data_IF_822007071979
#
_entry.id   IF_822007071979
#
_cell.length_a   1.000
_cell.length_b   1.000
_cell.length_c   1.000
_cell.angle_alpha   90.00
_cell.angle_beta   90.00
_cell.angle_gamma   90.00
#
_symmetry.space_group_name_H-M   'P 1'
#
loop_
_entity.id
_entity.type
_entity.pdbx_description
1 polymer ?
#
# COMPACT_ATOMS: atom_id res chain seq x y z
N UNK A 1 -9.97 -14.92 20.72
CA UNK A 1 -8.80 -15.12 19.47
C UNK A 1 -8.73 -16.92 19.91
N UNK A 2 -9.54 -17.43 18.41
CA UNK A 2 -10.09 -18.87 19.18
C UNK A 2 -9.00 -19.51 18.20
N UNK A 3 -8.22 -20.09 18.31
CA UNK A 3 -7.23 -21.14 17.74
C UNK A 3 -6.18 -20.62 16.97
N UNK A 4 -5.42 -19.47 17.20
CA UNK A 4 -4.27 -18.88 16.45
C UNK A 4 -5.10 -18.46 15.22
N UNK A 5 -6.29 -18.15 14.81
CA UNK A 5 -7.06 -17.79 13.45
C UNK A 5 -7.47 -16.68 14.09
N UNK A 6 -8.20 -15.64 13.29
CA UNK A 6 -9.27 -14.82 13.27
C UNK A 6 -10.29 -15.03 12.49
N UNK A 7 -11.47 -14.84 12.60
CA UNK A 7 -12.68 -15.14 11.57
C UNK A 7 -12.93 -13.41 11.45
N UNK A 8 -13.36 -13.03 9.81
CA UNK A 8 -13.31 -11.72 9.49
C UNK A 8 -14.87 -11.59 9.47
N UNK A 9 -15.63 -10.80 9.13
CA UNK A 9 -17.12 -10.42 9.42
C UNK A 9 -17.70 -11.15 7.75
N UNK A 10 -16.89 -11.47 7.28
CA UNK A 10 -17.35 -11.91 6.22
C UNK A 10 -16.75 -13.51 5.83
N UNK A 11 -17.18 -14.03 7.24
CA UNK A 11 -17.20 -15.43 7.58
C UNK A 11 -15.48 -16.04 7.12
N UNK A 12 -14.81 -15.42 6.89
CA UNK A 12 -13.55 -16.21 6.39
C UNK A 12 -12.32 -16.14 7.62
N UNK A 13 -11.71 -17.46 8.09
CA UNK A 13 -11.08 -17.68 9.11
C UNK A 13 -9.40 -17.52 8.32
N UNK A 14 -8.73 -16.57 8.72
CA UNK A 14 -7.40 -16.11 8.49
C UNK A 14 -6.49 -16.06 9.71
N UNK A 15 -5.29 -17.11 9.35
CA UNK A 15 -4.10 -17.05 10.37
C UNK A 15 -3.45 -15.75 10.40
N UNK A 16 -2.73 -15.26 11.89
CA UNK A 16 -1.66 -14.22 11.73
C UNK A 16 -0.61 -13.86 10.99
N UNK A 17 -0.25 -14.97 10.08
CA UNK A 17 0.99 -14.50 9.26
C UNK A 17 -0.05 -14.43 7.42
N UNK A 18 -1.15 -14.68 7.57
CA UNK A 18 -1.39 -14.25 6.51
C UNK A 18 -2.39 -12.52 6.41
N UNK A 19 -2.22 -12.27 7.67
CA UNK A 19 -2.66 -11.02 7.66
C UNK A 19 -1.79 -9.89 8.16
N UNK A 20 -0.31 -10.45 8.21
CA UNK A 20 0.83 -10.33 8.48
C UNK A 20 1.31 -10.23 6.71
N UNK A 21 1.01 -10.74 6.01
CA UNK A 21 1.63 -11.01 4.59
C UNK A 21 0.68 -9.95 3.72
N UNK A 22 -1.12 -9.87 4.11
CA UNK A 22 -1.39 -8.75 3.54
C UNK A 22 -1.24 -7.29 4.05
N UNK A 23 -0.84 -7.01 5.38
CA UNK A 23 -0.24 -6.00 5.65
C UNK A 23 1.06 -5.66 5.09
N UNK A 24 1.86 -6.54 4.67
CA UNK A 24 3.26 -6.46 4.20
C UNK A 24 2.65 -5.96 2.25
N UNK A 25 2.40 -6.65 1.63
CA UNK A 25 1.47 -6.37 0.51
C UNK A 25 0.88 -5.18 0.46
N UNK A 26 0.07 -4.57 1.10
CA UNK A 26 -0.28 -2.93 1.19
C UNK A 26 0.74 -2.09 1.35
N UNK A 27 1.37 -2.43 2.18
CA UNK A 27 2.67 -1.54 2.20
C UNK A 27 3.67 -1.54 1.05
N UNK A 28 3.99 -2.59 0.68
CA UNK A 28 4.67 -2.63 -0.73
C UNK A 28 3.82 -1.71 -1.96
N UNK A 29 4.35 -0.35 -2.37
CA UNK A 29 4.17 0.35 -3.15
C UNK A 29 4.42 -0.45 -4.84
N UNK A 30 3.31 0.03 -5.23
CA UNK A 30 3.30 -0.68 -7.01
C UNK A 30 4.14 -0.33 -7.26
N UNK A 31 4.74 -0.85 -8.12
CA UNK A 31 5.97 -0.24 -9.37
C UNK A 31 5.34 0.79 -9.82
N UNK A 32 3.79 0.74 -10.45
CA UNK A 32 2.82 1.81 -10.86
C UNK A 32 3.03 3.30 -10.32
N UNK A 33 2.91 3.09 -8.74
CA UNK A 33 2.67 3.94 -7.73
C UNK A 33 4.13 4.85 -7.58
N UNK A 34 5.16 4.09 -7.86
CA UNK A 34 6.69 4.72 -7.97
C UNK A 34 6.58 5.61 -9.18
N UNK A 35 6.30 4.97 -9.98
CA UNK A 35 6.42 5.57 -11.81
C UNK A 35 5.52 6.75 -11.82
N UNK A 36 4.10 7.11 -11.18
CA UNK A 36 3.36 7.80 -11.53
C UNK A 36 3.77 9.11 -10.15
N UNK A 37 4.18 8.72 -8.49
CA UNK A 37 4.88 9.79 -7.84
C UNK A 37 6.05 10.49 -8.61
N UNK A 38 6.77 9.79 -8.87
CA UNK A 38 8.08 9.95 -9.67
C UNK A 38 7.56 11.13 -10.89
N UNK A 39 6.88 11.11 -11.68
CA UNK A 39 6.22 11.30 -13.01
C UNK A 39 5.85 13.00 -12.52
N UNK A 40 4.62 12.71 -11.15
CA UNK A 40 4.14 13.70 -10.52
C UNK A 40 5.59 14.72 -10.02
N UNK A 41 6.37 14.07 -8.91
CA UNK A 41 7.30 14.95 -8.38
C UNK A 41 8.09 15.66 -9.52
N UNK A 42 8.72 14.98 -10.70
CA UNK A 42 9.25 15.75 -12.26
C UNK A 42 7.82 17.06 -12.35
N UNK A 43 6.72 17.18 -12.29
CA UNK A 43 6.00 18.39 -13.00
C UNK A 43 5.76 19.07 -12.10
N UNK A 44 5.48 18.48 -10.18
CA UNK A 44 5.48 20.06 -9.47
C UNK A 44 7.12 20.54 -9.46
N UNK A 45 8.16 19.72 -9.30
CA UNK A 45 9.47 21.00 -9.71
C UNK A 45 9.55 21.84 -11.03
N UNK A 46 9.01 21.12 -11.84
CA UNK A 46 8.88 22.08 -13.50
C UNK A 46 8.17 23.18 -12.75
N UNK A 47 7.26 23.15 -12.73
CA UNK A 47 6.31 23.94 -12.14
C UNK A 47 6.28 25.36 -11.27
N UNK A 48 7.06 24.50 -9.77
CA UNK A 48 8.10 25.01 -9.34
C UNK A 48 9.04 26.01 -9.48
N UNK A 49 9.51 25.78 -10.25
CA UNK A 49 10.44 26.67 -11.37
C UNK A 49 10.06 27.89 -12.27
N UNK A 50 8.84 27.74 -12.94
CA UNK A 50 8.37 28.01 -13.84
C UNK A 50 7.62 29.23 -12.92
N UNK A 51 7.14 29.09 -11.53
CA UNK A 51 6.37 30.38 -10.72
C UNK A 51 8.10 31.10 -10.53
N UNK A 52 7.63 32.16 -11.18
CA UNK A 52 8.20 33.42 -10.74
C UNK A 52 7.97 33.89 -9.25
#
# INVERSE_FOLDING_TARGET
>A
MLYDRMELPTGQVVRPQQILAGIALLGIQSELEIKTSTHLLGLARAIAKLKI
#
